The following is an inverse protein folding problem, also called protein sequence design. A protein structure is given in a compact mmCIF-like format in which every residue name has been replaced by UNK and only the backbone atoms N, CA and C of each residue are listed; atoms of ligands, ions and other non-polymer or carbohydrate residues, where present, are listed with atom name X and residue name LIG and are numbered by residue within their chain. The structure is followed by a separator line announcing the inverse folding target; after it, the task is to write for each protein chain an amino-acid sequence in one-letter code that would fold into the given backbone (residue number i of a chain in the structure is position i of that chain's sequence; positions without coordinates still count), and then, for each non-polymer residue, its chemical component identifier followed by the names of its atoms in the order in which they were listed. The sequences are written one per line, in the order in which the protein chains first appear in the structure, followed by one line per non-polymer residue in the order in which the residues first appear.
data_IF_774264336908
#
_entry.id   IF_774264336908
#
_cell.length_a   1.000
_cell.length_b   1.000
_cell.length_c   1.000
_cell.angle_alpha   90.00
_cell.angle_beta   90.00
_cell.angle_gamma   90.00
#
_symmetry.space_group_name_H-M   'P 1'
#
loop_
_entity.id
_entity.type
_entity.pdbx_description
1 polymer ?
#
# COMPACT_ATOMS: atom_id res chain seq x y z
N UNK A 1 5.02 12.37 17.26
CA UNK A 1 4.03 13.04 15.68
C UNK A 1 3.64 11.50 15.90
N UNK A 2 1.90 11.38 16.29
CA UNK A 2 0.82 9.88 15.41
C UNK A 2 0.17 11.23 14.28
N UNK A 3 0.88 10.37 12.80
CA UNK A 3 0.55 10.66 11.89
C UNK A 3 -0.80 10.02 11.86
N UNK A 4 -2.29 10.27 12.24
CA UNK A 4 -3.45 10.08 12.06
C UNK A 4 -3.57 10.38 10.86
N UNK A 5 -3.39 9.90 9.42
CA UNK A 5 -3.35 10.14 7.91
C UNK A 5 -4.82 9.41 7.87
N UNK A 6 -5.61 10.32 7.43
CA UNK A 6 -7.15 10.20 6.85
C UNK A 6 -6.83 9.52 5.57
N UNK A 7 -5.78 9.24 4.86
CA UNK A 7 -4.92 8.95 3.81
C UNK A 7 -4.80 7.43 3.89
N UNK A 8 -5.46 6.58 3.04
CA UNK A 8 -5.12 5.05 2.28
C UNK A 8 -3.91 4.55 2.67
N UNK A 9 -3.14 4.60 4.00
CA UNK A 9 -1.53 4.68 3.75
C UNK A 9 -1.13 3.88 4.58
N UNK A 10 0.32 3.21 4.55
CA UNK A 10 0.06 2.01 5.45
C UNK A 10 1.42 3.06 7.06
N UNK A 11 0.82 2.76 8.03
CA UNK A 11 1.33 3.56 8.80
C UNK A 11 3.04 3.51 9.52
N UNK A 12 3.45 1.82 9.01
CA UNK A 12 4.30 1.53 9.24
C UNK A 12 5.87 1.97 8.03
N UNK A 13 4.98 2.02 6.83
CA UNK A 13 6.06 2.33 5.61
C UNK A 13 5.66 3.11 5.10
N UNK A 14 4.57 4.12 5.19
CA UNK A 14 4.11 4.77 4.82
C UNK A 14 4.00 5.00 3.16
N UNK A 15 3.66 4.19 2.88
CA UNK A 15 3.18 2.98 1.68
C UNK A 15 1.62 3.58 1.14
N UNK A 16 1.86 4.96 0.22
CA UNK A 16 0.31 5.17 -0.10
C UNK A 16 0.09 4.72 -1.63
N UNK A 17 -1.16 5.41 -2.00
CA UNK A 17 -1.59 5.49 -3.45
C UNK A 17 -0.21 5.98 -4.10
N UNK A 18 -0.46 5.57 -5.45
CA UNK A 18 0.46 5.77 -6.69
C UNK A 18 -0.35 5.69 -7.68
N UNK A 19 0.09 7.18 -8.87
CA UNK A 19 -0.61 7.37 -9.83
C UNK A 19 0.22 6.69 -11.18
N UNK A 20 0.01 5.58 -11.84
CA UNK A 20 0.72 5.21 -13.07
C UNK A 20 0.00 5.49 -14.46
N UNK A 21 0.86 5.61 -15.22
CA UNK A 21 0.05 5.23 -16.69
C UNK A 21 0.28 3.92 -17.19
N UNK A 22 -0.36 3.73 -18.02
CA UNK A 22 -0.24 2.14 -18.79
C UNK A 22 -0.08 1.61 -20.15
N UNK A 23 0.39 0.99 -20.82
CA UNK A 23 0.34 0.62 -21.92
C UNK A 23 -0.53 -0.79 -22.30
N UNK A 24 -0.58 -0.88 -23.59
CA UNK A 24 -1.76 -2.03 -23.96
C UNK A 24 -0.99 -2.81 -24.96
N UNK A 25 -0.98 -4.22 -24.65
CA UNK A 25 0.44 -5.22 -25.91
C UNK A 25 -1.02 -5.80 -26.58
N UNK A 26 -1.75 -4.52 -27.37
CA UNK A 26 -2.65 -5.30 -28.28
C UNK A 26 -2.12 -5.19 -29.82
N UNK A 27 -0.90 -4.29 -29.73
CA UNK A 27 -0.93 -3.74 -30.79
C UNK A 27 1.24 -4.28 -30.64
N UNK A 28 1.61 -4.54 -32.04
CA UNK A 28 3.05 -5.24 -31.83
C UNK A 28 3.97 -4.15 -31.43
N UNK A 29 4.84 -5.02 -30.01
CA UNK A 29 6.09 -4.45 -29.24
C UNK A 29 6.17 -3.35 -29.58
N UNK A 30 6.96 -3.18 -31.09
CA UNK A 30 7.73 -1.91 -31.50
C UNK A 30 6.88 -0.28 -31.66
N UNK A 31 5.88 -0.69 -31.23
CA UNK A 31 4.70 0.06 -31.54
C UNK A 31 4.24 0.63 -29.42
N UNK A 32 4.90 1.80 -28.94
CA UNK A 32 4.35 2.27 -28.06
C UNK A 32 2.51 2.64 -28.17
N UNK A 33 1.86 1.41 -26.87
CA UNK A 33 0.19 1.86 -26.98
C UNK A 33 -0.03 2.52 -25.39
N UNK A 34 -0.47 3.53 -25.35
CA UNK A 34 -0.07 4.24 -24.05
C UNK A 34 -1.64 3.88 -23.68
N UNK A 35 -1.88 3.38 -22.45
CA UNK A 35 -3.52 3.45 -21.67
C UNK A 35 -3.14 4.65 -20.77
N UNK A 36 -4.90 5.31 -20.75
CA UNK A 36 -5.16 6.09 -19.06
C UNK A 36 -4.23 5.80 -17.65
N UNK A 37 -3.52 7.48 -17.49
CA UNK A 37 -3.89 6.93 -15.95
C UNK A 37 -4.66 6.33 -14.93
N UNK A 38 -4.31 5.66 -14.26
CA UNK A 38 -5.12 5.05 -13.32
C UNK A 38 -4.19 5.01 -11.75
N UNK A 39 -5.21 5.62 -11.10
CA UNK A 39 -4.89 5.20 -8.89
C UNK A 39 -4.67 3.95 -8.59
N UNK A 40 -2.89 3.10 -8.65
CA UNK A 40 -3.30 2.16 -7.78
C UNK A 40 -3.15 2.35 -6.09
N UNK A 41 -3.89 1.64 -5.51
CA UNK A 41 -4.04 1.43 -4.34
C UNK A 41 -3.04 0.57 -3.09
N UNK A 42 -2.64 1.10 -2.45
CA UNK A 42 -1.41 -0.06 -1.48
C UNK A 42 -2.67 -1.07 -0.69
N UNK A 43 -2.32 -2.93 -1.31
CA UNK A 43 -2.93 -3.19 -0.46
C UNK A 43 -3.28 -3.52 1.26
N UNK A 44 -3.85 -2.64 1.71
CA UNK A 44 -3.97 -2.40 3.33
C UNK A 44 -5.20 -3.79 3.58
N UNK A 45 -4.38 -4.17 5.02
CA UNK A 45 -5.36 -5.19 5.42
C UNK A 45 -5.12 -4.97 6.71
N UNK A 46 -5.90 -5.91 7.49
CA UNK A 46 -6.17 -5.76 8.90
C UNK A 46 -5.08 -6.73 9.58
N UNK A 47 -3.97 -5.94 10.88
CA UNK A 47 -3.17 -6.55 11.34
C UNK A 47 -3.70 -7.32 12.92
N UNK A 48 -3.72 -8.09 13.60
CA UNK A 48 -3.89 -7.76 15.19
C UNK A 48 -2.34 -7.22 15.38
N UNK A 49 -2.73 -6.65 16.54
CA UNK A 49 -1.65 -6.07 17.27
C UNK A 49 -1.11 -7.10 18.62
N UNK A 50 -0.05 -7.26 18.77
CA UNK A 50 0.38 -8.16 20.18
C UNK A 50 -0.28 -7.06 21.56
N UNK A 51 -0.35 -5.75 22.20
CA UNK A 51 -1.31 -5.34 22.94
C UNK A 51 -2.67 -5.40 22.51
N UNK A 52 -3.92 -6.38 22.00
CA UNK A 52 -4.90 -5.98 21.15
C UNK A 52 -5.19 -4.80 19.90
N UNK A 53 -6.35 -5.21 19.78
CA UNK A 53 -6.92 -4.24 19.11
C UNK A 53 -6.05 -5.10 17.49
N UNK A 54 -6.24 -3.69 16.64
CA UNK A 54 -6.36 -4.23 14.75
C UNK A 54 -6.32 -2.41 14.03
N UNK A 55 -5.37 -3.08 13.27
CA UNK A 55 -4.79 -1.73 12.58
C UNK A 55 -4.60 -2.04 11.16
N UNK A 56 -4.78 -1.29 10.11
CA UNK A 56 -4.95 -1.31 8.47
C UNK A 56 -3.50 -1.05 8.52
N UNK A 57 -2.68 -2.13 7.61
CA UNK A 57 -1.15 -1.88 6.91
C UNK A 57 -1.36 -2.80 5.95
N UNK A 58 0.31 -2.66 5.45
CA UNK A 58 0.26 -2.90 3.79
C UNK A 58 0.83 -4.49 3.93
N UNK A 59 0.48 -5.40 3.02
CA UNK A 59 0.56 -6.65 3.04
C UNK A 59 2.10 -7.18 2.91
N UNK A 60 2.98 -6.44 2.71
CA UNK A 60 3.95 -6.49 2.96
C UNK A 60 5.13 -6.10 4.26
N UNK A 61 4.25 -5.27 4.79
CA UNK A 61 4.95 -4.56 6.08
C UNK A 61 4.04 -6.35 7.20
N UNK A 62 3.17 -6.79 6.82
CA UNK A 62 2.01 -7.96 7.51
C UNK A 62 2.83 -9.11 6.91
N UNK A 63 3.13 -9.51 6.09
CA UNK A 63 4.07 -10.56 5.66
C UNK A 63 5.22 -10.88 6.63
N UNK A 64 6.17 -9.42 6.67
CA UNK A 64 7.10 -9.44 7.33
C UNK A 64 6.91 -9.71 8.83
N UNK A 65 6.42 -9.28 9.07
CA UNK A 65 5.73 -9.29 10.76
C UNK A 65 5.81 -7.94 11.09
N UNK A 66 5.94 -7.25 11.31
CA UNK A 66 6.61 -5.74 11.64
C UNK A 66 5.64 -5.28 12.44
N UNK A 67 4.30 -5.77 12.47
CA UNK A 67 2.89 -5.32 13.24
C UNK A 67 2.91 -5.91 14.66
N UNK A 68 3.45 -6.84 14.75
CA UNK A 68 4.98 -7.28 16.18
C UNK A 68 5.51 -6.99 16.86
N UNK A 69 6.57 -5.88 16.16
CA UNK A 69 7.80 -5.24 16.85
C UNK A 69 7.48 -4.53 16.46
N UNK A 70 6.85 -3.32 16.02
CA UNK A 70 6.68 -1.73 15.79
C UNK A 70 6.13 -1.54 16.84
N UNK A 71 6.47 -0.67 17.80
CA UNK A 71 5.79 -0.04 19.53
C UNK A 71 5.10 1.40 18.55
N UNK A 72 5.31 1.60 17.25
CA UNK A 72 4.72 2.65 17.03
C UNK A 72 3.20 2.97 16.68
N UNK A 73 2.45 1.87 16.30
CA UNK A 73 1.03 1.14 16.48
C UNK A 73 0.17 1.66 17.30
N UNK A 74 -0.53 2.46 17.56
CA UNK A 74 -1.53 3.24 18.47
C UNK A 74 -2.90 3.24 17.70
#
# INVERSE_FOLDING_TARGET
MARNTMAKECPICEKGSQVGGGYSNRIRATKFNPTGKRRRQPNLQWAQLPGGGRVKICTRCLKAGKHLTEKNLR
#
